data_IF_718398661384
#
_entry.id   IF_718398661384
#
_cell.length_a   1.000
_cell.length_b   1.000
_cell.length_c   1.000
_cell.angle_alpha   90.00
_cell.angle_beta   90.00
_cell.angle_gamma   90.00
#
_symmetry.space_group_name_H-M   'P 1'
#
loop_
_entity.id
_entity.type
_entity.pdbx_description
1 polymer ?
#
# COMPACT_ATOMS: atom_id res chain seq x y z
N UNK A 1 19.46 14.57 -16.48
CA UNK A 1 19.55 13.18 -16.02
C UNK A 1 19.44 12.20 -14.69
N UNK A 2 19.45 11.04 -14.36
CA UNK A 2 19.22 10.23 -13.29
C UNK A 2 20.56 11.02 -12.05
N UNK A 3 20.02 11.03 -11.25
CA UNK A 3 20.86 11.84 -9.78
C UNK A 3 20.09 11.27 -8.52
N UNK A 4 20.35 10.73 -7.77
CA UNK A 4 20.01 10.63 -6.16
C UNK A 4 18.84 9.52 -6.46
N UNK A 5 18.30 10.06 -5.88
CA UNK A 5 16.85 9.66 -5.72
C UNK A 5 15.73 10.21 -7.31
N UNK A 6 16.36 10.62 -8.27
CA UNK A 6 15.43 10.46 -9.59
C UNK A 6 16.24 9.77 -10.55
N UNK A 7 15.70 8.33 -10.42
CA UNK A 7 16.18 7.76 -11.78
C UNK A 7 15.84 7.50 -12.63
N UNK A 8 16.25 6.66 -13.88
CA UNK A 8 16.29 6.84 -15.15
C UNK A 8 14.76 6.80 -15.65
N UNK A 9 14.45 7.97 -16.56
CA UNK A 9 13.02 8.10 -16.41
C UNK A 9 12.50 6.91 -17.91
N UNK A 10 11.68 6.51 -17.72
CA UNK A 10 11.02 5.45 -18.63
C UNK A 10 9.43 5.90 -19.46
N UNK A 11 9.31 5.48 -20.74
CA UNK A 11 8.46 6.07 -21.20
C UNK A 11 7.91 4.83 -22.02
N UNK A 12 6.82 5.11 -22.67
CA UNK A 12 5.92 3.89 -23.18
C UNK A 12 5.20 3.10 -22.18
N UNK A 13 4.38 1.84 -23.34
CA UNK A 13 3.70 1.19 -22.79
C UNK A 13 4.46 0.31 -21.86
N UNK A 14 4.55 -0.07 -20.45
CA UNK A 14 5.29 -0.57 -20.04
C UNK A 14 4.32 -1.54 -19.15
N UNK A 15 2.90 -1.38 -18.88
CA UNK A 15 2.18 -2.61 -18.34
C UNK A 15 1.64 -3.51 -19.46
N UNK A 16 0.98 -4.65 -19.25
CA UNK A 16 0.11 -5.55 -20.06
C UNK A 16 -0.74 -5.42 -20.85
N UNK A 17 -0.53 -5.44 -21.95
CA UNK A 17 -1.34 -5.09 -23.26
C UNK A 17 -2.24 -6.34 -23.36
N UNK A 18 -3.53 -6.28 -23.59
CA UNK A 18 -4.66 -7.71 -23.92
C UNK A 18 -5.46 -7.19 -24.77
N UNK A 19 -6.01 -7.76 -25.71
CA UNK A 19 -7.26 -8.06 -26.09
C UNK A 19 -8.26 -9.20 -25.05
N UNK A 20 -9.66 -8.68 -25.28
CA UNK A 20 -10.62 -9.65 -24.30
C UNK A 20 -11.62 -9.55 -25.78
N UNK A 21 -12.36 -10.49 -26.05
CA UNK A 21 -13.58 -11.01 -26.68
C UNK A 21 -15.17 -10.53 -25.89
N UNK A 22 -15.69 -9.22 -26.02
CA UNK A 22 -16.86 -9.80 -25.04
C UNK A 22 -17.87 -9.24 -26.05
N UNK A 23 -19.52 -10.10 -25.55
CA UNK A 23 -20.59 -9.20 -26.25
C UNK A 23 -21.10 -7.73 -26.01
N UNK A 24 -21.65 -7.10 -26.91
CA UNK A 24 -22.01 -5.80 -27.06
C UNK A 24 -22.41 -5.33 -25.43
N UNK A 25 -23.26 -6.25 -24.75
CA UNK A 25 -23.41 -6.25 -23.19
C UNK A 25 -22.46 -7.14 -22.19
N UNK A 26 -21.79 -6.69 -22.11
CA UNK A 26 -20.73 -6.88 -20.64
C UNK A 26 -20.57 -6.66 -19.53
N UNK A 27 -20.10 -7.10 -18.40
CA UNK A 27 -19.63 -6.46 -17.58
C UNK A 27 -18.16 -5.43 -17.31
N UNK A 28 -18.66 -3.82 -17.49
CA UNK A 28 -16.84 -3.41 -17.82
C UNK A 28 -16.28 -2.99 -16.56
N UNK A 29 -17.00 -3.05 -15.27
CA UNK A 29 -16.52 -2.94 -13.91
C UNK A 29 -16.82 -3.85 -12.85
N UNK A 30 -16.59 -4.14 -11.75
CA UNK A 30 -16.96 -4.56 -10.29
C UNK A 30 -16.09 -3.92 -9.16
N UNK A 31 -16.68 -3.38 -8.47
CA UNK A 31 -16.52 -3.02 -6.87
C UNK A 31 -16.69 -3.94 -6.03
N UNK A 32 -15.76 -4.49 -4.91
CA UNK A 32 -16.29 -5.13 -3.79
C UNK A 32 -15.21 -4.82 -2.74
N UNK A 33 -16.94 -4.93 -1.94
CA UNK A 33 -16.50 -4.28 -0.21
C UNK A 33 -16.70 -5.34 0.39
N UNK A 34 -16.21 -5.58 1.41
CA UNK A 34 -15.92 -7.18 2.07
C UNK A 34 -16.81 -5.72 3.57
N UNK A 35 -17.55 -6.89 4.23
CA UNK A 35 -18.38 -5.91 5.38
C UNK A 35 -18.41 -6.87 6.24
N UNK A 36 -17.27 -7.32 7.40
CA UNK A 36 -17.09 -7.81 8.04
C UNK A 36 -18.38 -8.16 9.69
N UNK A 37 -18.36 -6.60 9.51
CA UNK A 37 -19.24 -6.04 10.66
C UNK A 37 -20.53 -7.12 10.50
N UNK A 38 -21.18 -6.50 9.19
CA UNK A 38 -22.47 -7.36 9.03
C UNK A 38 -22.54 -8.38 8.19
N UNK A 39 -21.31 -9.34 8.23
CA UNK A 39 -21.04 -10.56 7.81
C UNK A 39 -21.45 -10.37 5.78
N UNK A 40 -21.10 -9.56 5.31
CA UNK A 40 -21.69 -9.48 3.98
C UNK A 40 -20.47 -9.00 2.58
N UNK A 41 -20.58 -8.90 1.84
CA UNK A 41 -19.95 -8.70 0.35
C UNK A 41 -21.18 -7.67 -0.26
N UNK A 42 -20.46 -6.86 -0.70
CA UNK A 42 -20.90 -5.62 -1.24
C UNK A 42 -20.38 -5.46 -2.78
N UNK A 43 -21.46 -5.52 -3.77
CA UNK A 43 -20.97 -5.87 -4.81
C UNK A 43 -21.50 -4.68 -5.86
N UNK A 44 -20.81 -3.52 -6.42
CA UNK A 44 -20.91 -2.73 -7.30
C UNK A 44 -20.71 -3.33 -8.85
N UNK A 45 -21.72 -3.58 -9.55
CA UNK A 45 -21.11 -4.06 -11.23
C UNK A 45 -21.85 -2.99 -12.29
N UNK A 46 -21.11 -2.80 -13.27
CA UNK A 46 -20.94 -1.62 -14.04
C UNK A 46 -21.51 -2.17 -15.64
N UNK A 47 -22.19 -2.10 -16.60
CA UNK A 47 -22.38 -3.07 -17.50
C UNK A 47 -22.03 -1.78 -18.65
N UNK A 48 -21.50 -2.31 -19.95
CA UNK A 48 -21.44 -1.55 -21.23
C UNK A 48 -22.85 -1.05 -21.65
N UNK A 49 -23.82 -1.33 -21.51
CA UNK A 49 -25.08 -0.80 -21.73
C UNK A 49 -26.27 -0.88 -20.05
N UNK A 50 -27.08 -0.34 -20.72
CA UNK A 50 -28.51 -0.23 -19.85
C UNK A 50 -28.74 -1.93 -19.85
N UNK A 51 -29.11 -2.23 -18.29
CA UNK A 51 -29.13 -3.77 -18.50
C UNK A 51 -30.40 -4.03 -17.67
N UNK A 52 -30.62 -3.00 -17.34
CA UNK A 52 -31.96 -3.21 -16.06
C UNK A 52 -33.08 -3.96 -16.36
N UNK A 53 -33.36 -4.74 -17.44
CA UNK A 53 -33.49 -5.69 -17.56
C UNK A 53 -33.11 -7.58 -17.63
N UNK A 54 -31.80 -7.52 -17.37
CA UNK A 54 -30.96 -8.54 -17.46
C UNK A 54 -30.47 -8.91 -16.05
N UNK A 55 -30.09 -9.85 -15.86
CA UNK A 55 -30.06 -10.59 -14.13
C UNK A 55 -28.22 -10.67 -14.11
N UNK A 56 -27.91 -10.86 -12.79
CA UNK A 56 -26.45 -11.51 -12.45
C UNK A 56 -26.54 -12.72 -11.88
N UNK A 57 -26.47 -13.96 -12.10
CA UNK A 57 -25.58 -14.76 -11.60
C UNK A 57 -24.25 -14.48 -10.77
N UNK A 58 -24.54 -14.54 -9.37
CA UNK A 58 -23.58 -14.65 -8.59
C UNK A 58 -23.08 -15.50 -7.60
N UNK A 59 -22.06 -16.39 -7.93
CA UNK A 59 -21.43 -17.40 -7.11
C UNK A 59 -20.24 -17.13 -6.35
N UNK A 60 -19.98 -17.74 -4.83
CA UNK A 60 -18.98 -17.58 -4.21
C UNK A 60 -18.75 -18.92 -3.66
N UNK A 61 -17.46 -19.41 -4.29
CA UNK A 61 -16.40 -19.88 -4.26
C UNK A 61 -15.52 -20.50 -3.11
N UNK A 62 -15.73 -21.17 -1.78
CA UNK A 62 -14.84 -21.64 -0.61
C UNK A 62 -14.51 -22.91 -1.27
N UNK A 63 -12.61 -22.64 -1.52
CA UNK A 63 -11.98 -24.18 -1.97
C UNK A 63 -12.74 -24.98 -2.85
N UNK A 64 -13.31 -24.20 -3.89
CA UNK A 64 -13.59 -24.79 -5.56
C UNK A 64 -14.98 -24.89 -4.88
N UNK A 65 -15.37 -25.25 -3.60
CA UNK A 65 -17.39 -25.56 -3.46
C UNK A 65 -17.91 -24.09 -3.40
N UNK A 66 -18.72 -24.19 -4.20
CA UNK A 66 -20.25 -23.12 -3.93
C UNK A 66 -20.71 -23.08 -2.35
N UNK A 67 -20.59 -22.02 -1.95
CA UNK A 67 -21.29 -22.32 -0.90
C UNK A 67 -22.55 -20.59 -0.70
N UNK A 68 -22.28 -19.85 -1.30
CA UNK A 68 -23.31 -19.07 -2.08
C UNK A 68 -23.95 -19.02 -4.02
N UNK A 69 -24.78 -19.22 -4.01
CA UNK A 69 -25.07 -18.70 -5.39
C UNK A 69 -26.83 -18.12 -5.17
N UNK A 70 -26.67 -17.28 -6.15
CA UNK A 70 -27.82 -16.01 -6.44
C UNK A 70 -27.85 -15.39 -7.82
N UNK A 71 -29.21 -15.69 -8.42
CA UNK A 71 -29.88 -14.86 -9.46
C UNK A 71 -30.70 -13.88 -9.18
N UNK A 72 -30.35 -12.25 -9.37
CA UNK A 72 -31.07 -11.41 -9.06
C UNK A 72 -31.17 -10.42 -10.31
N UNK A 73 -31.85 -9.91 -10.37
CA UNK A 73 -32.08 -8.54 -11.36
C UNK A 73 -31.31 -7.61 -11.31
N UNK A 74 -30.60 -7.17 -12.40
CA UNK A 74 -29.60 -6.51 -12.81
C UNK A 74 -29.86 -4.91 -11.32
N UNK A 75 -29.29 -4.79 -10.92
CA UNK A 75 -29.29 -3.43 -9.86
C UNK A 75 -27.59 -3.29 -9.58
N UNK A 76 -27.76 -1.51 -9.70
CA UNK A 76 -25.93 -1.22 -9.13
C UNK A 76 -25.16 -2.06 -8.21
N UNK A 77 -25.82 -1.92 -7.26
CA UNK A 77 -25.27 -2.74 -5.83
C UNK A 77 -26.63 -3.93 -5.36
N UNK A 78 -25.38 -5.29 -5.00
CA UNK A 78 -25.80 -6.28 -4.42
C UNK A 78 -24.94 -6.43 -3.22
N UNK A 79 -26.12 -6.98 -1.96
CA UNK A 79 -25.24 -7.70 -0.67
C UNK A 79 -25.45 -8.72 -0.52
N UNK A 80 -24.09 -9.39 -0.34
CA UNK A 80 -24.48 -10.65 -0.34
C UNK A 80 -23.85 -11.04 1.06
N UNK A 81 -25.07 -12.00 2.09
CA UNK A 81 -24.57 -12.63 3.35
C UNK A 81 -23.63 -13.56 3.33
N UNK A 82 -22.40 -13.48 4.03
CA UNK A 82 -21.58 -14.64 4.72
C UNK A 82 -21.21 -15.11 5.56
N UNK A 83 -22.08 -15.90 6.20
CA UNK A 83 -21.76 -16.08 7.46
C UNK A 83 -20.92 -16.63 8.18
N UNK A 84 -20.36 -16.44 9.44
CA UNK A 84 -18.87 -16.33 9.71
C UNK A 84 -17.89 -16.52 8.69
N UNK A 85 -17.51 -15.20 8.28
CA UNK A 85 -16.98 -15.44 7.52
C UNK A 85 -15.13 -15.68 7.87
N UNK A 86 -14.94 -16.22 6.68
CA UNK A 86 -12.90 -16.72 7.14
C UNK A 86 -12.53 -15.23 6.51
N UNK A 87 -11.60 -14.63 7.81
CA UNK A 87 -10.77 -13.08 7.35
C UNK A 87 -9.57 -13.27 6.90
N UNK A 88 -9.82 -12.22 5.84
CA UNK A 88 -8.11 -11.99 5.69
C UNK A 88 -7.33 -11.07 6.18
N UNK A 89 -5.99 -11.81 6.31
CA UNK A 89 -4.97 -11.11 7.10
C UNK A 89 -3.50 -11.11 6.45
N UNK A 90 -2.62 -10.74 6.69
CA UNK A 90 -1.32 -11.26 6.13
C UNK A 90 -0.97 -12.48 6.88
N UNK A 91 -1.25 -12.67 8.08
CA UNK A 91 -1.55 -14.38 8.45
C UNK A 91 -2.10 -15.42 8.02
N UNK A 92 -2.71 -15.05 7.79
CA UNK A 92 -4.48 -15.87 6.65
C UNK A 92 -4.96 -15.22 5.67
N UNK A 93 -4.03 -15.27 4.73
CA UNK A 93 -4.67 -14.51 3.10
C UNK A 93 -5.84 -15.50 2.52
N UNK A 94 -7.07 -15.76 3.41
CA UNK A 94 -7.58 -16.27 2.79
C UNK A 94 -8.79 -15.36 1.74
N UNK A 95 -9.19 -16.58 0.38
CA UNK A 95 -9.68 -15.21 -0.46
C UNK A 95 -10.83 -16.71 -0.98
N UNK A 96 -12.10 -16.11 -1.66
CA UNK A 96 -12.86 -16.64 -1.81
C UNK A 96 -13.05 -16.25 -3.03
N UNK A 97 -13.43 -17.45 -4.08
CA UNK A 97 -13.33 -17.48 -5.46
C UNK A 97 -15.14 -16.75 -5.72
N UNK A 98 -14.95 -15.75 -6.84
CA UNK A 98 -15.88 -15.11 -6.84
C UNK A 98 -16.31 -15.25 -8.65
N UNK A 99 -17.70 -15.56 -9.21
CA UNK A 99 -18.22 -15.16 -10.18
C UNK A 99 -19.25 -14.45 -10.72
N UNK A 100 -19.28 -13.84 -11.72
CA UNK A 100 -20.53 -13.07 -11.85
C UNK A 100 -20.79 -13.18 -13.23
N UNK A 101 -22.00 -13.58 -13.71
CA UNK A 101 -22.52 -13.91 -14.98
C UNK A 101 -23.58 -13.08 -15.34
N UNK A 102 -23.65 -12.64 -16.52
CA UNK A 102 -24.79 -11.55 -16.93
C UNK A 102 -25.10 -12.38 -17.65
N UNK A 103 -27.11 -12.21 -17.54
CA UNK A 103 -27.47 -13.11 -18.26
C UNK A 103 -28.87 -11.98 -18.90
N UNK A 104 -29.08 -12.18 -20.18
CA UNK A 104 -30.38 -11.41 -20.95
C UNK A 104 -31.06 -12.57 -21.48
N UNK A 105 -32.21 -12.62 -21.35
CA UNK A 105 -33.09 -12.97 -22.23
C UNK A 105 -33.05 -14.78 -21.98
N UNK A 106 -32.36 -15.53 -20.67
CA UNK A 106 -32.07 -16.53 -20.37
C UNK A 106 -30.79 -16.84 -21.24
N UNK A 107 -30.13 -16.20 -21.84
CA UNK A 107 -29.00 -16.44 -22.29
C UNK A 107 -27.55 -15.59 -21.70
N UNK A 108 -26.72 -16.08 -21.67
CA UNK A 108 -25.64 -16.28 -20.90
C UNK A 108 -24.61 -14.68 -21.43
N UNK A 109 -24.52 -13.93 -21.51
CA UNK A 109 -23.45 -12.76 -22.00
C UNK A 109 -22.35 -12.70 -21.96
N UNK A 110 -22.24 -12.42 -20.65
CA UNK A 110 -20.54 -12.56 -20.07
C UNK A 110 -20.53 -13.38 -18.77
N UNK A 111 -19.44 -13.53 -18.00
CA UNK A 111 -18.86 -14.14 -17.13
C UNK A 111 -17.44 -13.77 -16.71
N UNK A 112 -17.58 -12.98 -15.57
CA UNK A 112 -16.40 -12.59 -14.83
C UNK A 112 -15.85 -13.28 -13.90
N UNK A 113 -14.74 -14.03 -13.57
CA UNK A 113 -13.61 -14.63 -12.56
C UNK A 113 -12.94 -13.67 -11.89
N UNK A 114 -13.09 -13.89 -10.39
CA UNK A 114 -12.30 -12.87 -9.70
C UNK A 114 -12.61 -13.62 -7.99
N UNK A 115 -11.96 -12.68 -7.26
CA UNK A 115 -12.26 -13.22 -5.75
C UNK A 115 -12.56 -11.99 -4.85
N UNK A 116 -12.62 -12.41 -3.70
CA UNK A 116 -12.77 -11.41 -2.40
C UNK A 116 -12.16 -11.62 -1.46
N UNK A 117 -11.46 -11.08 -0.69
CA UNK A 117 -10.91 -11.28 0.89
C UNK A 117 -11.49 -10.50 1.70
N UNK A 118 -11.81 -10.93 2.55
CA UNK A 118 -12.78 -10.55 3.61
C UNK A 118 -12.08 -9.71 4.64
N UNK A 119 -11.96 -8.58 4.62
CA UNK A 119 -11.56 -7.73 6.03
C UNK A 119 -11.81 -6.48 5.92
N UNK A 120 -11.33 -5.70 6.69
CA UNK A 120 -11.17 -4.14 7.30
C UNK A 120 -10.10 -3.70 8.21
N UNK A 121 -10.22 -2.26 7.20
CA UNK A 121 -9.41 -1.61 7.80
C UNK A 121 -9.62 -0.39 8.21
N UNK A 122 -9.35 -0.19 9.88
CA UNK A 122 -9.91 1.22 10.36
C UNK A 122 -9.11 1.53 11.38
N UNK A 123 -9.86 2.85 12.11
CA UNK A 123 -8.25 3.58 13.02
C UNK A 123 -9.21 3.60 14.80
N UNK A 124 -8.75 3.35 15.55
CA UNK A 124 -9.63 3.60 17.06
C UNK A 124 -8.57 3.86 17.71
N UNK A 125 -8.90 4.20 19.24
CA UNK A 125 -8.45 4.36 20.18
C UNK A 125 -8.27 2.84 20.77
N UNK A 126 -6.90 3.21 21.14
CA UNK A 126 -6.77 1.55 22.57
C UNK A 126 -6.73 1.85 23.90
N UNK A 127 -6.30 1.13 24.26
CA UNK A 127 -6.76 1.33 25.97
C UNK A 127 -6.17 2.63 26.70
N UNK A 128 -5.34 3.10 25.82
CA UNK A 128 -4.69 4.30 26.51
C UNK A 128 -4.97 5.66 25.99
N UNK A 129 -6.49 5.55 24.76
CA UNK A 129 -6.62 6.58 24.07
C UNK A 129 -5.55 6.93 22.81
N UNK A 130 -4.82 6.84 22.75
CA UNK A 130 -3.87 6.19 21.27
C UNK A 130 -4.64 5.84 20.48
N UNK A 131 -4.49 6.69 19.41
CA UNK A 131 -5.26 6.25 17.71
C UNK A 131 -4.12 5.43 17.47
N UNK A 132 -5.24 4.33 16.52
CA UNK A 132 -4.33 3.05 15.98
C UNK A 132 -4.82 2.37 15.00
N UNK A 133 -4.31 2.08 14.28
CA UNK A 133 -4.75 1.42 12.74
C UNK A 133 -5.27 -0.09 13.70
N UNK A 134 -6.05 -0.44 13.11
CA UNK A 134 -7.02 -2.04 13.17
C UNK A 134 -6.97 -2.95 12.09
N UNK A 135 -6.68 -3.85 11.92
CA UNK A 135 -7.00 -4.89 10.56
C UNK A 135 -7.70 -5.80 11.64
N UNK A 136 -9.18 -6.00 10.72
CA UNK A 136 -10.68 -6.46 11.31
C UNK A 136 -10.73 -6.58 12.79
N UNK A 137 -11.23 -5.55 13.44
CA UNK A 137 -11.45 -4.42 14.68
C UNK A 137 -10.25 -5.17 15.58
N UNK A 138 -9.07 -5.16 15.39
CA UNK A 138 -7.68 -5.98 16.13
C UNK A 138 -6.87 -4.57 16.03
N UNK A 139 -5.93 -4.39 16.74
CA UNK A 139 -4.67 -3.15 16.99
C UNK A 139 -3.51 -3.85 16.23
N UNK A 140 -3.32 -3.09 14.69
CA UNK A 140 -2.23 -3.75 13.95
C UNK A 140 -1.26 -3.12 13.60
N UNK A 141 0.08 -3.17 13.75
CA UNK A 141 1.16 -2.45 14.01
C UNK A 141 1.83 -2.66 12.10
N UNK A 142 1.23 -1.76 11.59
CA UNK A 142 1.98 -1.90 10.18
C UNK A 142 3.42 -1.94 10.03
N UNK A 143 4.26 -2.95 9.52
CA UNK A 143 5.82 -2.77 9.73
C UNK A 143 5.43 -3.21 7.98
N UNK A 144 6.66 -2.49 7.27
CA UNK A 144 7.00 -2.56 6.12
C UNK A 144 8.49 -1.85 5.23
N UNK A 145 8.20 -2.14 3.91
CA UNK A 145 9.52 -1.52 3.38
C UNK A 145 8.74 -0.85 2.18
N UNK A 146 9.84 -0.09 1.91
CA UNK A 146 9.84 1.35 0.76
C UNK A 146 9.88 0.09 -0.79
N UNK A 147 9.03 0.44 -1.90
CA UNK A 147 9.22 -0.34 -3.01
C UNK A 147 9.38 0.26 -4.46
N UNK A 148 10.35 0.64 -4.67
CA UNK A 148 10.55 1.04 -5.80
C UNK A 148 9.74 0.82 -7.13
N UNK A 149 10.47 -0.65 -7.16
CA UNK A 149 9.74 -1.55 -8.37
C UNK A 149 10.29 -1.39 -9.40
N UNK A 150 11.77 -1.18 -9.20
CA UNK A 150 13.07 -0.94 -9.95
C UNK A 150 13.46 -2.49 -10.06
N UNK A 151 14.26 -2.75 -11.91
CA UNK A 151 14.42 -3.82 -12.10
C UNK A 151 15.39 -3.72 -13.28
N UNK A 152 16.98 -4.30 -13.41
CA UNK A 152 18.01 -3.80 -14.12
C UNK A 152 17.99 -4.13 -15.45
N UNK A 153 17.22 -5.03 -16.19
CA UNK A 153 16.46 -5.18 -17.38
C UNK A 153 15.42 -4.26 -17.84
N UNK A 154 14.32 -4.51 -17.14
CA UNK A 154 13.04 -4.38 -17.56
C UNK A 154 12.75 -2.47 -16.88
N UNK A 155 13.51 -1.99 -15.88
CA UNK A 155 13.84 -0.86 -15.40
C UNK A 155 12.23 -0.87 -14.50
N UNK A 156 11.07 -0.23 -15.27
CA UNK A 156 9.71 -0.16 -14.85
C UNK A 156 9.41 -1.46 -15.05
N UNK A 157 9.38 -2.27 -15.69
CA UNK A 157 8.75 -3.61 -15.80
C UNK A 157 9.63 -5.02 -14.96
N UNK A 158 9.10 -5.68 -14.42
CA UNK A 158 9.58 -7.00 -14.18
C UNK A 158 9.65 -8.05 -15.24
N UNK A 159 10.79 -8.76 -14.93
CA UNK A 159 10.86 -9.60 -16.21
C UNK A 159 10.16 -10.74 -16.61
N UNK A 160 9.24 -11.57 -15.18
CA UNK A 160 8.91 -12.67 -14.86
C UNK A 160 7.85 -12.39 -14.10
N UNK A 161 6.56 -13.09 -14.05
CA UNK A 161 5.53 -13.51 -12.99
C UNK A 161 6.23 -14.04 -11.75
N UNK A 162 7.58 -14.47 -11.79
CA UNK A 162 8.09 -14.91 -10.78
C UNK A 162 8.89 -13.55 -9.93
N UNK A 163 8.97 -12.83 -10.67
CA UNK A 163 9.98 -11.31 -10.84
C UNK A 163 8.96 -10.73 -10.08
N UNK A 164 7.74 -10.40 -10.50
CA UNK A 164 6.80 -9.70 -9.67
C UNK A 164 6.40 -10.21 -7.93
N UNK A 165 6.20 -11.55 -7.84
CA UNK A 165 6.31 -11.89 -6.53
C UNK A 165 7.25 -11.94 -5.75
N UNK A 166 8.38 -11.74 -6.16
CA UNK A 166 9.62 -12.29 -5.42
C UNK A 166 10.18 -11.45 -4.32
N UNK A 167 10.12 -10.15 -4.57
CA UNK A 167 10.07 -8.97 -3.61
C UNK A 167 8.85 -8.95 -2.50
N UNK A 168 7.86 -9.12 -3.08
CA UNK A 168 6.88 -9.77 -2.09
C UNK A 168 7.18 -10.56 -1.27
N UNK A 169 7.55 -12.22 -1.53
CA UNK A 169 7.79 -13.21 -0.66
C UNK A 169 9.04 -12.81 0.18
N UNK A 170 10.22 -11.65 -0.37
CA UNK A 170 11.50 -11.52 0.60
C UNK A 170 10.63 -10.86 1.31
N UNK A 171 10.01 -9.85 1.11
CA UNK A 171 10.00 -8.90 2.33
C UNK A 171 8.96 -9.54 3.36
N UNK A 172 8.02 -10.65 3.44
CA UNK A 172 7.57 -11.35 4.09
C UNK A 172 8.16 -12.06 4.73
N UNK A 173 9.23 -13.26 4.30
CA UNK A 173 10.08 -13.95 4.68
C UNK A 173 11.05 -12.95 5.80
N UNK A 174 11.81 -11.63 5.39
CA UNK A 174 11.81 -10.97 6.50
C UNK A 174 11.55 -10.40 7.50
N UNK A 175 10.29 -10.81 8.02
CA UNK A 175 8.90 -10.55 9.02
C UNK A 175 8.16 -9.42 8.93
N UNK A 176 8.06 -8.46 7.62
CA UNK A 176 7.11 -7.16 7.39
C UNK A 176 5.73 -7.84 6.80
N UNK A 177 4.93 -6.87 7.29
CA UNK A 177 3.69 -7.59 7.17
C UNK A 177 2.94 -6.54 6.23
N UNK A 178 3.79 -5.60 5.25
CA UNK A 178 3.38 -4.38 4.44
C UNK A 178 4.65 -4.00 3.51
N UNK A 179 3.67 -3.52 2.32
CA UNK A 179 4.83 -2.82 1.28
C UNK A 179 4.42 -1.25 1.37
N UNK A 180 4.97 -0.43 1.05
CA UNK A 180 4.56 1.07 0.46
C UNK A 180 4.97 0.70 -0.83
N UNK A 181 4.49 0.69 -1.98
CA UNK A 181 4.69 0.71 -3.82
C UNK A 181 4.79 2.09 -3.49
N UNK A 182 5.91 2.85 -3.83
CA UNK A 182 6.48 4.19 -3.76
C UNK A 182 6.54 4.58 -5.04
N UNK A 183 5.31 6.22 -5.11
CA UNK A 183 4.85 6.37 -6.39
C UNK A 183 5.25 5.83 -7.81
N UNK A 184 4.63 4.83 -7.91
CA UNK A 184 4.40 3.54 -8.64
C UNK A 184 3.33 2.71 -8.85
N UNK A 185 2.08 2.56 -10.12
CA UNK A 185 1.46 1.63 -9.89
C UNK A 185 1.81 0.28 -10.65
N UNK A 186 1.70 -0.85 -10.32
CA UNK A 186 2.05 -2.09 -10.90
C UNK A 186 1.57 -2.93 -11.78
N UNK A 187 1.36 -3.62 -12.61
CA UNK A 187 0.25 -4.40 -12.83
C UNK A 187 -0.78 -5.16 -12.28
N UNK A 188 -1.65 -5.45 -12.72
CA UNK A 188 -2.92 -6.11 -11.30
C UNK A 188 -2.11 -7.19 -10.62
N UNK A 189 -1.30 -8.04 -11.74
CA UNK A 189 -0.77 -9.57 -11.47
C UNK A 189 -0.02 -9.49 -10.37
N UNK A 190 0.43 -8.07 -9.95
CA UNK A 190 1.36 -7.85 -8.62
C UNK A 190 0.39 -7.68 -7.63
N UNK A 191 -0.74 -6.86 -7.39
CA UNK A 191 -1.37 -7.41 -6.44
C UNK A 191 -2.45 -8.54 -5.88
N UNK A 192 -2.74 -8.76 -7.09
CA UNK A 192 -3.17 -10.31 -7.33
C UNK A 192 -2.34 -11.41 -6.03
N UNK A 193 -0.57 -11.10 -6.16
CA UNK A 193 -0.09 -11.71 -5.58
C UNK A 193 0.58 -11.50 -4.14
N UNK A 194 0.09 -9.75 -3.95
CA UNK A 194 0.34 -9.62 -2.47
C UNK A 194 -1.64 -9.78 -2.01
N UNK A 195 -2.39 -9.77 -2.31
CA UNK A 195 -3.52 -10.67 -1.66
C UNK A 195 -3.64 -11.94 -1.34
N UNK A 196 -2.89 -12.53 -2.71
CA UNK A 196 -2.36 -14.06 -2.24
C UNK A 196 -1.89 -14.49 -1.65
N UNK A 197 -0.76 -14.11 -1.26
CA UNK A 197 0.76 -14.23 -0.37
C UNK A 197 0.28 -13.68 1.31
N UNK A 198 -1.00 -12.45 1.04
CA UNK A 198 -0.90 -11.62 2.44
C UNK A 198 0.21 -11.00 2.63
N UNK A 199 -0.13 -9.30 1.92
CA UNK A 199 1.00 -8.19 2.22
C UNK A 199 0.24 -7.07 2.25
N UNK A 200 -0.08 -6.57 3.28
CA UNK A 200 -1.01 -5.42 3.31
C UNK A 200 0.04 -3.94 1.95
N UNK A 201 -0.76 -3.07 1.23
CA UNK A 201 -0.52 -2.53 0.49
C UNK A 201 -0.57 -1.17 0.79
N UNK A 202 0.39 -0.04 0.76
CA UNK A 202 0.29 1.04 0.50
C UNK A 202 0.61 1.53 -0.43
N UNK A 203 -0.62 2.08 -1.48
CA UNK A 203 -0.78 2.83 -2.89
C UNK A 203 -0.13 3.96 -2.66
N UNK A 204 1.01 4.70 -3.34
CA UNK A 204 0.78 5.94 -3.62
C UNK A 204 0.53 6.45 -5.26
N UNK A 205 0.12 7.54 -5.28
CA UNK A 205 -0.20 8.53 -6.70
C UNK A 205 1.47 8.87 -6.86
N UNK A 206 1.34 8.14 -7.92
CA UNK A 206 2.92 8.67 -8.84
C UNK A 206 2.28 10.06 -9.37
N UNK A 207 2.96 10.81 -8.46
CA UNK A 207 3.26 12.14 -8.90
C UNK A 207 4.73 12.94 -8.65
N UNK A 208 4.70 14.22 -9.09
CA UNK A 208 5.72 14.76 -8.99
C UNK A 208 5.68 15.58 -10.13
N UNK A 209 6.12 17.16 -9.68
CA UNK A 209 6.30 18.43 -11.09
C UNK A 209 7.36 18.91 -11.04
N UNK A 210 8.01 19.24 -11.74
CA UNK A 210 9.26 19.99 -11.90
C UNK A 210 9.38 21.00 -11.34
N UNK A 211 8.53 21.75 -9.95
CA UNK A 211 8.42 23.48 -9.90
C UNK A 211 8.63 23.52 -8.20
N UNK A 212 8.99 24.94 -8.03
CA UNK A 212 8.82 25.21 -7.03
C UNK A 212 8.32 24.61 -5.66
N UNK A 213 8.68 23.46 -4.98
CA UNK A 213 7.97 23.07 -4.05
C UNK A 213 7.56 24.14 -2.53
N UNK A 214 6.71 24.53 -2.02
CA UNK A 214 6.74 24.98 -0.41
C UNK A 214 7.66 24.74 0.16
N UNK A 215 8.29 25.45 1.11
CA UNK A 215 8.98 25.10 1.81
C UNK A 215 8.16 24.05 2.96
N UNK A 216 8.95 23.07 2.95
CA UNK A 216 8.84 21.75 3.73
C UNK A 216 8.82 21.78 5.26
N UNK A 217 7.74 21.69 5.60
CA UNK A 217 7.73 21.89 7.53
C UNK A 217 7.85 20.73 8.19
N UNK A 218 8.60 20.32 8.60
CA UNK A 218 8.39 18.80 9.09
C UNK A 218 8.11 18.81 10.40
N UNK A 219 8.15 19.77 11.18
CA UNK A 219 7.60 19.63 12.79
C UNK A 219 6.44 20.86 12.95
N UNK A 220 5.59 21.05 12.42
CA UNK A 220 4.67 21.34 12.56
C UNK A 220 3.57 21.29 11.42
N UNK A 221 1.67 21.34 11.55
CA UNK A 221 1.00 21.58 10.74
C UNK A 221 1.38 22.44 10.34
N UNK A 222 1.01 22.85 8.79
CA UNK A 222 1.64 23.49 7.42
C UNK A 222 0.68 24.75 7.53
N UNK A 223 1.40 25.93 7.23
CA UNK A 223 0.77 27.18 7.60
C UNK A 223 1.35 28.41 6.06
N UNK A 224 1.46 27.52 5.63
CA UNK A 224 2.27 28.91 4.27
C UNK A 224 1.50 28.20 3.37
N UNK A 225 1.85 29.04 1.90
CA UNK A 225 1.28 28.64 0.75
C UNK A 225 1.48 27.54 0.16
N UNK A 226 0.25 26.58 -0.63
CA UNK A 226 0.43 25.08 -0.95
C UNK A 226 0.78 26.02 -2.43
N UNK A 227 1.43 24.81 -3.13
CA UNK A 227 1.71 25.02 -4.64
C UNK A 227 0.70 25.21 -5.41
N UNK A 228 0.78 25.58 -6.52
CA UNK A 228 -0.44 25.60 -7.91
C UNK A 228 0.04 25.14 -8.56
N UNK A 229 -0.51 23.86 -8.97
CA UNK A 229 -0.01 23.47 -10.44
C UNK A 229 -0.91 24.19 -11.62
N UNK A 230 -0.81 23.87 -13.07
CA UNK A 230 -1.88 24.20 -14.01
C UNK A 230 -3.00 23.65 -13.70
N UNK A 231 -3.86 24.20 -14.50
CA UNK A 231 -5.46 23.73 -14.70
C UNK A 231 -5.29 22.31 -14.88
N UNK A 232 -4.38 21.84 -16.31
CA UNK A 232 -4.08 20.63 -16.91
C UNK A 232 -3.85 19.87 -16.05
N UNK A 233 -2.74 19.85 -15.38
CA UNK A 233 -1.92 19.32 -14.34
C UNK A 233 -2.85 18.67 -13.45
N UNK A 234 -4.05 19.67 -12.80
CA UNK A 234 -5.17 19.54 -11.69
C UNK A 234 -5.90 18.29 -12.27
N UNK A 235 -6.09 18.42 -13.21
CA UNK A 235 -7.55 17.73 -14.04
C UNK A 235 -6.90 16.58 -14.06
N UNK A 236 -5.52 16.39 -14.83
CA UNK A 236 -5.14 14.60 -15.24
C UNK A 236 -4.48 14.50 -13.93
N UNK A 237 -4.18 15.07 -12.86
CA UNK A 237 -3.79 13.98 -11.35
C UNK A 237 -5.65 13.57 -11.10
N UNK A 238 -6.29 14.02 -10.88
CA UNK A 238 -7.52 13.50 -10.15
C UNK A 238 -8.27 12.48 -11.15
N UNK A 239 -8.03 12.71 -12.74
CA UNK A 239 -8.05 11.79 -13.54
C UNK A 239 -7.32 10.43 -13.22
N UNK A 240 -6.19 10.35 -13.43
CA UNK A 240 -5.11 9.43 -13.07
C UNK A 240 -5.50 8.77 -11.87
N UNK A 241 -5.99 9.63 -10.97
CA UNK A 241 -6.04 8.66 -9.64
C UNK A 241 -7.43 8.58 -9.34
N UNK A 242 -8.00 8.86 -9.68
CA UNK A 242 -9.05 8.13 -9.89
C UNK A 242 -9.53 6.49 -10.54
N UNK A 243 -8.63 6.78 -11.76
CA UNK A 243 -8.41 5.91 -12.68
C UNK A 243 -7.49 5.03 -11.82
N UNK A 244 -6.50 4.82 -10.70
CA UNK A 244 -5.89 3.89 -10.11
C UNK A 244 -6.97 3.16 -8.93
N UNK A 245 -7.77 4.63 -8.57
CA UNK A 245 -8.21 3.76 -7.36
C UNK A 245 -9.34 2.97 -7.93
N UNK A 246 -9.60 3.36 -9.04
CA UNK A 246 -10.76 2.08 -9.70
C UNK A 246 -10.50 0.85 -10.03
N UNK A 247 -9.55 1.07 -10.52
CA UNK A 247 -8.76 -0.43 -11.15
C UNK A 247 -8.28 -1.00 -9.90
N UNK A 248 -7.72 -0.68 -8.97
CA UNK A 248 -7.15 -1.38 -7.42
C UNK A 248 -8.22 -1.30 -6.60
N UNK A 249 -9.61 -1.03 -6.63
CA UNK A 249 -11.12 -0.82 -5.99
C UNK A 249 -10.58 -2.17 -5.07
N UNK A 250 -11.17 -3.21 -5.87
CA UNK A 250 -11.33 -4.42 -5.32
C UNK A 250 -10.24 -5.62 -4.16
N UNK A 251 -8.66 -5.15 -4.80
CA UNK A 251 -7.69 -5.70 -4.35
C UNK A 251 -7.82 -5.51 -2.70
N UNK A 252 -8.07 -6.44 -1.83
CA UNK A 252 -7.93 -6.94 -0.20
C UNK A 252 -6.58 -6.34 0.50
N UNK A 253 -5.77 -6.79 -0.26
CA UNK A 253 -4.43 -5.86 -0.01
C UNK A 253 -4.22 -4.45 0.36
N UNK A 254 -4.77 -3.47 -0.77
CA UNK A 254 -4.39 -2.16 -0.27
C UNK A 254 -5.16 -1.79 0.62
N UNK A 255 -4.30 -1.18 1.47
CA UNK A 255 -5.43 -0.58 2.80
C UNK A 255 -5.28 0.74 3.11
N UNK A 256 -4.16 1.29 2.24
CA UNK A 256 -4.43 2.78 2.64
C UNK A 256 -3.87 3.47 0.88
N UNK A 257 -4.26 4.43 0.87
CA UNK A 257 -4.11 5.53 0.07
C UNK A 257 -3.40 6.83 0.19
N UNK A 258 -2.51 7.39 -0.34
CA UNK A 258 -1.59 7.86 -0.68
C UNK A 258 -0.97 8.84 -1.67
N UNK A 259 -2.34 10.50 -1.15
CA UNK A 259 -2.25 10.80 -2.90
C UNK A 259 -0.72 11.74 -3.34
N UNK A 260 -0.13 11.53 -1.92
CA UNK A 260 1.40 12.76 -2.22
C UNK A 260 2.41 11.96 -1.57
N UNK A 261 3.61 12.20 -2.11
CA UNK A 261 4.85 11.61 -1.13
C UNK A 261 5.40 13.22 -1.11
N UNK A 262 5.91 13.12 0.41
CA UNK A 262 6.71 14.50 0.82
C UNK A 262 5.67 15.69 0.33
N UNK A 263 6.60 16.61 0.11
CA UNK A 263 6.29 17.97 -0.47
C UNK A 263 6.44 18.52 -1.94
N UNK A 264 6.74 17.30 -2.56
CA UNK A 264 6.67 17.07 -4.10
C UNK A 264 5.38 17.06 -5.12
N UNK A 265 5.28 18.01 -5.63
CA UNK A 265 3.80 18.18 -6.10
C UNK A 265 2.42 18.23 -5.57
N UNK A 266 2.80 18.50 -4.14
CA UNK A 266 1.93 18.71 -2.87
C UNK A 266 0.60 20.38 -3.38
N UNK A 267 -0.34 19.60 -3.71
CA UNK A 267 -1.36 20.95 -3.98
C UNK A 267 -3.03 20.46 -3.83
N UNK A 268 -3.82 21.13 -2.82
CA UNK A 268 -4.84 21.83 -2.08
C UNK A 268 -5.30 20.09 -1.88
N UNK A 269 -4.13 19.91 -0.77
CA UNK A 269 -3.77 18.37 0.42
C UNK A 269 -5.26 18.18 0.60
N UNK A 270 -5.71 19.19 1.30
CA UNK A 270 -7.03 18.78 2.15
C UNK A 270 -8.20 18.06 1.08
N UNK A 271 -8.56 19.22 0.00
CA UNK A 271 -9.36 18.82 -1.00
C UNK A 271 -9.11 17.95 -1.68
N UNK A 272 -8.56 17.18 -1.88
CA UNK A 272 -7.16 15.78 -2.38
C UNK A 272 -8.24 14.88 -1.28
N UNK A 273 -7.48 14.74 -0.71
CA UNK A 273 -7.96 13.84 0.42
C UNK A 273 -9.09 13.57 1.04
N UNK A 274 -9.51 14.53 1.20
CA UNK A 274 -11.23 14.45 1.53
C UNK A 274 -11.71 13.75 -0.11
N UNK A 275 -11.43 14.16 -1.11
CA UNK A 275 -11.83 13.54 -1.89
C UNK A 275 -11.45 11.85 -2.32
N UNK A 276 -10.49 11.54 -2.04
CA UNK A 276 -9.91 10.03 -1.90
C UNK A 276 -10.35 9.72 -1.04
N UNK A 277 -10.64 10.14 0.29
CA UNK A 277 -11.80 8.94 1.24
C UNK A 277 -13.32 9.05 0.69
N UNK A 278 -13.52 9.72 0.37
CA UNK A 278 -15.29 10.05 -0.29
C UNK A 278 -15.18 9.02 -1.42
N UNK A 279 -14.24 8.69 -2.05
CA UNK A 279 -14.29 7.88 -3.50
C UNK A 279 -14.31 6.66 -2.77
N UNK A 280 -13.20 6.09 -1.98
CA UNK A 280 -13.49 4.76 -1.09
C UNK A 280 -13.15 4.65 0.16
N UNK A 281 -14.04 5.07 0.98
CA UNK A 281 -14.26 5.25 2.72
C UNK A 281 -14.01 3.82 3.06
N UNK A 282 -13.70 2.70 2.74
CA UNK A 282 -13.06 1.65 2.81
C UNK A 282 -11.80 1.18 3.12
N UNK A 283 -10.65 2.19 2.87
CA UNK A 283 -9.77 2.62 3.18
C UNK A 283 -8.99 3.73 3.82
N UNK A 284 -7.72 3.79 4.27
CA UNK A 284 -7.65 4.94 5.18
C UNK A 284 -6.84 5.69 4.06
N UNK A 285 -6.90 7.05 4.48
CA UNK A 285 -6.19 7.86 3.77
C UNK A 285 -4.68 8.19 4.55
N UNK A 286 -3.65 8.36 4.16
CA UNK A 286 -2.31 9.36 4.19
C UNK A 286 -2.62 10.55 3.36
N UNK A 287 -2.52 11.89 3.76
CA UNK A 287 -2.71 13.09 2.92
C UNK A 287 -1.50 13.17 2.01
N UNK A 288 -0.48 13.22 3.04
CA UNK A 288 0.94 12.95 2.20
C UNK A 288 1.59 12.55 2.84
N UNK A 289 2.84 11.36 2.66
CA UNK A 289 3.65 11.22 3.24
C UNK A 289 4.94 11.93 3.11
N UNK A 290 5.45 11.88 4.53
CA UNK A 290 6.23 12.97 5.09
C UNK A 290 6.28 14.24 4.17
N UNK A 291 4.97 14.67 3.80
CA UNK A 291 5.01 16.31 3.08
C UNK A 291 4.82 17.10 4.32
N UNK A 292 4.33 17.82 3.95
CA UNK A 292 3.47 18.85 4.86
C UNK A 292 2.20 18.95 5.39
N UNK A 293 2.20 18.66 6.62
CA UNK A 293 0.94 18.06 7.79
C UNK A 293 0.19 19.03 7.16
N UNK A 294 -1.05 18.67 7.30
CA UNK A 294 -2.76 19.17 7.30
C UNK A 294 -3.53 18.71 8.01
N UNK A 295 -4.65 18.77 8.72
CA UNK A 295 -5.45 18.58 9.29
C UNK A 295 -6.66 17.65 8.75
N UNK A 296 -6.06 16.56 7.77
CA UNK A 296 -6.84 15.87 7.28
C UNK A 296 -6.51 14.57 6.63
N UNK A 297 -7.15 13.62 6.07
CA UNK A 297 -6.47 12.35 6.07
C UNK A 297 -6.62 11.45 7.77
N UNK A 298 -6.24 10.13 7.44
CA UNK A 298 -6.42 9.28 8.72
C UNK A 298 -5.02 9.30 9.24
N UNK A 299 -4.07 9.33 9.00
CA UNK A 299 -2.72 9.25 8.99
C UNK A 299 -1.93 10.50 8.88
N UNK A 300 -0.91 10.73 9.80
CA UNK A 300 -0.28 11.84 10.31
C UNK A 300 1.45 10.93 9.98
N UNK A 301 2.26 11.31 8.83
CA UNK A 301 3.10 10.39 8.63
C UNK A 301 4.77 11.31 8.61
N UNK A 302 5.27 10.82 9.23
CA UNK A 302 7.22 11.05 9.36
C UNK A 302 7.77 10.87 8.51
N UNK A 303 8.85 10.95 8.05
CA UNK A 303 10.05 11.17 7.13
C UNK A 303 11.02 11.45 7.96
N UNK A 304 12.03 10.32 8.36
CA UNK A 304 13.02 10.78 9.37
C UNK A 304 14.41 10.12 8.90
N UNK A 305 15.19 10.30 8.36
CA UNK A 305 16.57 9.86 8.19
C UNK A 305 17.80 10.05 8.78
N UNK A 306 18.82 9.32 9.43
CA UNK A 306 18.75 7.53 9.35
C UNK A 306 17.92 7.03 10.54
N UNK A 307 17.48 7.52 11.55
CA UNK A 307 17.07 6.98 12.70
C UNK A 307 15.60 6.87 12.77
N UNK A 308 14.83 5.89 13.10
CA UNK A 308 13.56 6.35 13.75
C UNK A 308 13.51 7.87 14.71
N UNK A 309 12.76 8.38 14.13
CA UNK A 309 12.15 9.87 15.01
C UNK A 309 11.30 10.60 15.20
N UNK A 310 10.34 10.42 16.11
CA UNK A 310 9.15 11.82 16.38
C UNK A 310 9.66 12.73 16.76
N UNK A 311 9.28 13.87 15.18
CA UNK A 311 9.27 15.15 15.28
C UNK A 311 8.38 15.52 15.29
N UNK A 312 7.14 15.49 15.14
CA UNK A 312 5.75 15.67 14.87
C UNK A 312 4.76 14.65 15.68
N UNK A 313 3.66 14.76 16.21
CA UNK A 313 2.76 14.11 16.94
C UNK A 313 1.61 14.74 16.85
N UNK A 314 0.23 14.14 15.80
CA UNK A 314 -0.98 14.46 15.88
C UNK A 314 -1.80 13.72 16.97
N UNK A 315 -2.10 13.68 17.99
CA UNK A 315 -2.88 12.79 18.84
C UNK A 315 -4.19 12.72 18.22
N UNK A 316 -4.75 13.10 16.99
CA UNK A 316 -6.22 13.07 16.17
C UNK A 316 -6.20 12.13 14.99
N UNK A 317 -4.59 12.06 14.74
CA UNK A 317 -4.70 10.74 13.85
C UNK A 317 -3.65 9.84 14.11
N UNK A 318 -3.44 8.45 13.09
CA UNK A 318 -2.50 7.24 13.78
C UNK A 318 -1.31 8.18 13.34
N UNK A 319 -0.37 8.26 14.06
CA UNK A 319 1.28 8.28 13.93
C UNK A 319 2.25 6.99 13.29
N UNK A 320 2.57 7.44 12.31
CA UNK A 320 3.47 6.57 11.66
C UNK A 320 4.57 7.31 11.03
N UNK A 321 5.93 6.49 10.70
CA UNK A 321 7.39 6.96 10.39
C UNK A 321 6.98 6.19 9.20
N UNK A 322 6.99 7.01 7.79
CA UNK A 322 6.36 6.12 6.36
C UNK A 322 7.95 6.33 5.20
N UNK A 323 8.98 6.74 6.54
CA UNK A 323 10.83 6.38 5.95
C UNK A 323 11.41 6.66 6.74
N UNK A 324 11.63 5.68 7.02
CA UNK A 324 13.54 6.06 7.78
C UNK A 324 14.31 4.83 7.34
N UNK A 325 15.98 4.81 8.21
CA UNK A 325 16.37 3.70 8.06
C UNK A 325 17.45 4.31 6.76
N UNK A 326 17.47 3.56 5.46
CA UNK A 326 18.26 4.20 4.43
C UNK A 326 20.00 3.51 4.54
N UNK A 327 20.03 2.52 5.20
CA UNK A 327 21.32 1.85 5.58
C UNK A 327 22.36 1.44 4.19
N UNK A 328 23.23 2.38 3.77
CA UNK A 328 23.68 1.83 2.78
C UNK A 328 24.88 1.14 3.19
N UNK A 329 25.19 -0.03 2.24
CA UNK A 329 26.26 -1.22 2.14
C UNK A 329 26.16 -1.80 0.19
N UNK A 330 27.36 -0.83 0.29
CA UNK A 330 27.28 -1.40 -1.30
C UNK A 330 28.31 -3.26 -1.38
N UNK A 331 27.58 -3.87 -2.11
CA UNK A 331 28.00 -5.23 -2.45
C UNK A 331 28.99 -4.94 -3.50
N UNK A 332 30.11 -5.47 -3.92
CA UNK A 332 31.11 -5.22 -5.18
C UNK A 332 30.68 -6.16 -6.22
N UNK A 333 30.71 -6.28 -7.31
CA UNK A 333 29.87 -7.13 -7.92
C UNK A 333 28.69 -7.06 -8.42
N UNK A 334 27.51 -6.39 -7.29
CA UNK A 334 26.40 -6.44 -7.33
C UNK A 334 26.04 -4.75 -7.22
N UNK A 335 26.60 -3.82 -8.21
CA UNK A 335 26.31 -2.29 -8.14
C UNK A 335 25.86 -2.17 -9.38
N UNK A 336 24.75 -1.81 -10.02
CA UNK A 336 23.89 -1.07 -10.66
C UNK A 336 24.87 0.52 -11.06
N UNK A 337 25.17 1.09 -10.14
CA UNK A 337 26.19 1.83 -10.49
C UNK A 337 27.60 2.01 -9.62
N UNK A 338 28.79 1.68 -10.01
CA UNK A 338 29.65 1.92 -9.29
C UNK A 338 30.55 3.00 -8.80
N UNK A 339 30.48 4.05 -9.64
CA UNK A 339 31.22 5.04 -9.09
C UNK A 339 30.50 6.27 -8.33
N UNK A 340 28.84 6.19 -8.25
CA UNK A 340 28.16 7.35 -7.89
C UNK A 340 27.55 6.65 -6.68
N UNK A 341 27.67 5.20 -5.69
CA UNK A 341 26.60 4.86 -5.11
C UNK A 341 26.25 5.81 -3.73
N UNK A 342 25.55 5.71 -2.98
CA UNK A 342 25.01 6.33 -1.69
C UNK A 342 24.33 5.57 -0.95
N UNK A 343 23.86 6.17 0.44
CA UNK A 343 23.18 5.78 1.36
C UNK A 343 22.78 6.55 2.69
N UNK A 344 21.42 6.85 2.89
CA UNK A 344 21.68 7.78 4.53
C UNK A 344 22.84 7.74 5.45
N UNK A 345 23.06 6.23 5.88
CA UNK A 345 24.45 6.05 6.71
C UNK A 345 24.71 4.90 5.62
N UNK A 346 25.76 5.04 6.28
CA UNK A 346 27.24 3.85 5.60
C UNK A 346 27.79 3.05 6.01
N UNK A 347 27.88 1.67 5.81
CA UNK A 347 28.14 0.84 6.59
C UNK A 347 29.45 -0.24 5.39
N UNK A 348 30.60 -0.76 5.74
CA UNK A 348 31.42 -1.52 5.09
C UNK A 348 31.43 -3.09 5.32
N UNK A 349 30.52 -3.05 5.79
CA UNK A 349 29.75 -5.56 6.33
C UNK A 349 28.86 -5.40 6.72
N UNK A 350 28.28 -6.73 6.79
CA UNK A 350 27.02 -7.00 7.07
C UNK A 350 26.79 -6.83 8.04
N UNK A 351 27.48 -7.49 9.03
CA UNK A 351 27.38 -6.82 10.45
C UNK A 351 27.21 -5.68 11.31
N UNK A 352 27.89 -5.29 10.62
CA UNK A 352 27.51 -3.68 11.59
C UNK A 352 26.30 -2.62 10.78
N UNK A 353 25.64 -2.94 9.61
CA UNK A 353 24.65 -2.36 8.88
C UNK A 353 23.76 -3.52 9.80
N UNK A 354 23.59 -4.69 10.15
CA UNK A 354 22.80 -5.51 10.24
C UNK A 354 22.45 -4.72 11.96
N UNK A 355 23.41 -4.48 13.06
CA UNK A 355 23.58 -3.94 13.55
C UNK A 355 22.83 -3.27 14.20
N UNK A 356 22.78 -2.11 13.37
CA UNK A 356 22.37 -0.77 13.02
C UNK A 356 20.65 -0.97 12.81
N UNK A 357 20.58 -1.69 12.17
CA UNK A 357 18.83 -2.24 11.87
C UNK A 357 17.94 -2.45 12.94
N UNK A 358 19.07 -3.43 13.69
CA UNK A 358 18.14 -3.79 15.01
C UNK A 358 18.20 -3.14 15.89
N UNK A 359 19.46 -1.99 15.95
CA UNK A 359 18.87 -1.22 16.80
C UNK A 359 18.38 0.26 16.40
N UNK A 360 18.07 0.47 14.91
CA UNK A 360 16.92 0.93 14.94
C UNK A 360 15.39 0.16 14.82
N UNK A 361 15.24 -0.59 14.82
CA UNK A 361 14.11 -1.70 15.64
C UNK A 361 13.64 -1.57 16.96
N UNK A 362 14.82 -1.94 17.66
CA UNK A 362 14.77 -1.49 19.00
C UNK A 362 13.92 -0.19 19.44
N UNK A 363 14.78 0.73 18.30
CA UNK A 363 14.25 2.50 18.96
C UNK A 363 12.14 2.14 18.39
N UNK A 364 12.27 1.51 17.17
CA UNK A 364 10.76 1.42 16.96
C UNK A 364 9.62 0.71 17.99
N UNK A 365 10.31 -0.03 18.86
CA UNK A 365 9.63 -0.25 19.68
C UNK A 365 9.63 0.13 20.90
N UNK A 366 10.17 1.19 21.53
CA UNK A 366 9.97 2.03 22.55
C UNK A 366 9.07 3.50 21.41
N UNK A 367 8.73 3.58 20.21
CA UNK A 367 8.07 4.18 19.87
C UNK A 367 6.73 4.45 19.73
N UNK A 368 6.42 3.05 19.42
CA UNK A 368 5.24 2.11 19.63
C UNK A 368 4.91 2.51 20.79
N UNK A 369 4.99 2.38 22.12
CA UNK A 369 4.29 2.54 23.52
C UNK A 369 4.44 3.86 23.41
N UNK A 370 5.24 5.20 22.71
CA UNK A 370 5.11 6.15 22.59
C UNK A 370 3.82 6.95 22.40
N UNK A 371 3.19 6.12 21.19
CA UNK A 371 1.71 6.10 19.86
C UNK A 371 1.90 6.05 18.53
N UNK A 372 2.74 5.37 18.32
CA UNK A 372 3.60 5.29 16.50
C UNK A 372 3.26 3.52 16.34
N UNK A 373 2.07 3.34 15.35
CA UNK A 373 1.32 2.63 14.97
C UNK A 373 2.15 1.92 13.33
N UNK A 374 2.82 2.19 12.65
CA UNK A 374 3.60 2.26 11.97
C UNK A 374 4.73 2.29 11.51
N UNK A 375 5.66 1.92 10.73
CA UNK A 375 6.27 1.93 10.02
C UNK A 375 7.27 1.32 8.79
N UNK A 376 7.98 2.18 7.70
CA UNK A 376 8.29 1.99 6.61
C UNK A 376 9.51 1.60 6.37
N UNK A 377 10.75 1.06 6.43
CA UNK A 377 12.13 1.08 6.33
C UNK A 377 12.29 1.58 4.64
N UNK A 378 13.26 2.03 4.52
CA UNK A 378 14.40 2.88 2.78
C UNK A 378 15.37 1.59 3.05
N UNK A 379 15.17 0.85 2.07
CA UNK A 379 13.74 0.16 1.11
C UNK A 379 14.76 -1.14 0.90
N UNK A 380 13.53 -2.26 0.09
CA UNK A 380 13.79 -3.54 0.36
C UNK A 380 14.75 -4.00 -1.07
N UNK A 381 14.75 -3.10 -2.21
CA UNK A 381 16.13 -2.87 -3.20
C UNK A 381 16.96 -2.43 -3.39
N UNK A 382 18.04 -2.20 -3.56
CA UNK A 382 18.69 -0.87 -4.33
C UNK A 382 18.91 -0.56 -5.49
N UNK A 383 18.45 0.40 -5.50
CA UNK A 383 17.80 0.97 -7.19
C UNK A 383 19.31 2.20 -7.44
N UNK A 384 19.43 1.91 -9.00
CA UNK A 384 20.80 2.69 -9.22
C UNK A 384 21.93 2.86 -8.98
N UNK A 385 21.94 4.25 -8.23
CA UNK A 385 23.31 4.33 -7.12
C UNK A 385 23.14 4.82 -5.70
N UNK A 386 21.60 4.14 -5.24
CA UNK A 386 20.90 3.94 -3.88
C UNK A 386 21.22 3.01 -4.10
N UNK A 387 22.17 2.79 -2.30
CA UNK A 387 22.91 1.54 -2.04
C UNK A 387 21.86 1.50 -0.81
N UNK A 388 20.78 1.11 -0.43
CA UNK A 388 19.95 0.96 1.04
C UNK A 388 18.83 0.50 1.09
N UNK A 389 19.11 -0.60 0.46
CA UNK A 389 18.30 -1.82 -0.18
C UNK A 389 18.47 -2.51 0.97
N UNK A 390 17.54 -3.45 1.30
CA UNK A 390 18.05 -5.02 2.13
C UNK A 390 18.68 -5.87 0.94
N UNK A 391 18.35 -5.75 0.21
CA UNK A 391 18.98 -6.81 -0.86
C UNK A 391 19.44 -5.83 -1.80
N UNK A 392 20.20 -6.53 -2.96
CA UNK A 392 21.28 -5.62 -3.99
C UNK A 392 20.12 -5.53 -5.12
N UNK A 393 20.08 -4.48 -6.07
CA UNK A 393 19.34 -4.47 -6.86
C UNK A 393 18.98 -5.40 -8.08
N UNK A 394 19.75 -6.72 -8.44
CA UNK A 394 19.64 -7.79 -8.96
C UNK A 394 19.04 -8.67 -8.26
N UNK A 395 18.62 -8.84 -7.15
CA UNK A 395 18.31 -9.43 -5.98
C UNK A 395 18.66 -10.60 -5.64
N UNK A 396 20.61 -10.74 -5.71
CA UNK A 396 21.27 -12.19 -5.85
C UNK A 396 21.28 -12.17 -4.24
N UNK A 397 21.86 -10.85 -3.76
CA UNK A 397 22.43 -10.75 -2.53
C UNK A 397 21.65 -10.26 -1.01
N UNK A 398 21.60 -11.01 -0.35
CA UNK A 398 20.81 -10.10 1.05
C UNK A 398 21.59 -9.53 1.98
N UNK A 399 21.82 -8.44 1.94
CA UNK A 399 22.75 -7.52 2.44
C UNK A 399 23.05 -8.04 3.87
N UNK A 400 22.39 -7.88 4.84
CA UNK A 400 22.16 -7.95 6.33
C UNK A 400 21.41 -9.16 6.55
N UNK A 401 21.68 -9.90 8.04
CA UNK A 401 21.65 -11.02 8.43
C UNK A 401 20.00 -11.30 8.50
N UNK A 402 19.53 -12.28 7.56
CA UNK A 402 17.89 -12.34 7.60
C UNK A 402 17.30 -12.75 8.85
N UNK A 403 17.94 -14.22 9.59
CA UNK A 403 17.39 -14.37 11.03
C UNK A 403 17.28 -13.18 12.04
N UNK A 404 18.16 -12.07 11.96
CA UNK A 404 18.21 -11.49 13.13
C UNK A 404 17.41 -10.11 12.37
N UNK A 405 17.03 -9.73 11.47
CA UNK A 405 16.19 -8.84 10.72
C UNK A 405 15.28 -9.39 10.85
N UNK A 406 14.78 -10.71 10.76
CA UNK A 406 13.27 -11.44 10.75
C UNK A 406 12.67 -11.46 12.67
N UNK A 407 13.89 -11.73 13.16
CA UNK A 407 13.50 -11.85 14.71
C UNK A 407 12.74 -10.23 15.22
N UNK A 408 13.87 -9.40 14.82
CA UNK A 408 13.08 -7.73 15.43
C UNK A 408 12.26 -7.52 14.97
N UNK A 409 11.53 -7.96 13.68
CA UNK A 409 11.01 -7.30 12.43
C UNK A 409 9.20 -8.40 13.40
N UNK A 410 9.60 -9.64 13.50
CA UNK A 410 8.25 -10.23 14.12
C UNK A 410 7.72 -9.88 15.45
N UNK A 411 8.86 -8.80 16.73
CA UNK A 411 8.66 -8.80 17.61
C UNK A 411 7.86 -7.03 17.27
N UNK A 412 8.43 -6.51 16.03
CA UNK A 412 7.65 -5.10 15.93
C UNK A 412 6.37 -6.01 15.81
N UNK A 413 5.79 -6.27 15.05
CA UNK A 413 4.75 -6.37 14.14
C UNK A 413 3.54 -7.08 15.42
N UNK A 414 4.07 -7.89 16.80
CA UNK A 414 3.66 -8.29 17.65
C UNK A 414 3.43 -7.32 19.15
N UNK A 415 3.72 -5.67 18.57
CA UNK A 415 4.13 -4.75 19.37
C UNK A 415 2.67 -4.57 20.06
N UNK A 416 1.70 -4.80 19.08
CA UNK A 416 0.35 -4.08 19.61
C UNK A 416 -0.56 -5.44 19.11
N UNK A 417 -1.44 -5.35 20.51
CA UNK A 417 -2.19 -4.43 21.18
C UNK A 417 -1.28 -3.86 22.16
N UNK A 418 -0.80 -2.81 22.47
CA UNK A 418 -0.35 -2.56 24.23
C UNK A 418 -0.80 -2.96 25.45
N UNK A 419 -0.53 -4.10 25.88
CA UNK A 419 -1.62 -4.39 27.21
C UNK A 419 -1.35 -3.69 28.62
N UNK A 420 -1.03 -2.51 28.58
CA UNK A 420 -0.56 -1.84 29.75
C UNK A 420 -1.23 -0.67 29.67
N UNK A 421 -1.56 -0.38 30.85
CA UNK A 421 -1.82 1.33 30.60
C UNK A 421 -1.08 2.17 31.25
N UNK A 422 -0.80 3.53 30.12
CA UNK A 422 0.64 4.20 30.16
C UNK A 422 0.35 5.19 31.56
N UNK A 423 0.93 5.22 32.48
CA UNK A 423 1.09 6.08 33.34
C UNK A 423 1.97 7.40 32.97
N UNK A 424 1.03 8.45 32.55
CA UNK A 424 1.81 9.51 32.19
C UNK A 424 2.43 10.31 33.64
N UNK A 425 3.54 10.92 33.31
CA UNK A 425 4.22 11.41 34.76
C UNK A 425 2.75 12.51 34.55
N UNK A 426 2.61 12.99 35.71
CA UNK A 426 1.52 14.35 36.23
C UNK A 426 2.45 15.65 35.31
N UNK A 427 1.54 16.45 34.42
CA UNK A 427 2.43 17.69 33.76
C UNK A 427 2.66 18.46 34.91
#
# INVERSE_FOLDING_TARGET
SPRGIWYTPVSGIWQTVWLEPVDKKYISKIHIIPDIDNESINIKATTSYDSKEDFLEITINENNKSVFNVKVKYDSEISIPIKNPKLWSPESPFLYGLQIKLISKGKELDVIESYVGMRKISINKDVNGTMRMQLNNNDYFQFGTLDQGWWPDGLYTAPTDEALKFDIIKTKELGFNMIRKHVKVEPARWYYHADKIGMLVWQDMPNGEKIKTPKWQANKFFDGEEFMPSLESKINFKNEWKEIMDFLYSNPSIVCWVPFNESWGQFKTEEISEWTKSFDPSRLVNAASGGNYYRVGDVTDIHNYPEPKMKFYDPKRVNVLGEYGGIGLAIENHLWQKDRNWGYIRYKNSKDATDQYVNFANQLLKMVRLGFSGAIYTQITDVEGEVNGLMTYDREVMKLDLNRVREVNLKLRKSLPVNYIRIMPDK
#
